data_IF_333260369774
#
_entry.id   IF_333260369774
#
_cell.length_a   1.000
_cell.length_b   1.000
_cell.length_c   1.000
_cell.angle_alpha   90.00
_cell.angle_beta   90.00
_cell.angle_gamma   90.00
#
_symmetry.space_group_name_H-M   'P 1'
#
loop_
_entity.id
_entity.type
_entity.pdbx_description
1 polymer ?
#
# COMPACT_ATOMS: atom_id res chain seq x y z
N UNK A 1 -11.17 -6.52 20.78
CA UNK A 1 -11.65 -5.70 22.22
C UNK A 1 -10.28 -4.93 22.70
N UNK A 2 -10.14 -3.91 22.67
CA UNK A 2 -9.19 -3.37 23.11
C UNK A 2 -10.04 -1.82 24.19
N UNK A 3 -9.09 -1.37 25.29
CA UNK A 3 -9.65 0.05 25.54
C UNK A 3 -8.65 0.83 25.49
N UNK A 4 -9.01 1.80 24.44
CA UNK A 4 -8.31 2.85 24.29
C UNK A 4 -8.09 4.19 25.29
N UNK A 5 -6.89 4.43 25.56
CA UNK A 5 -6.76 5.45 26.61
C UNK A 5 -5.80 6.71 25.35
N UNK A 6 -5.21 7.93 26.14
CA UNK A 6 -4.30 8.74 25.55
C UNK A 6 -2.77 8.04 25.27
N UNK A 7 -2.65 7.05 27.14
CA UNK A 7 -1.24 6.53 26.60
C UNK A 7 -1.07 5.57 25.58
N UNK A 8 -2.21 4.56 24.91
CA UNK A 8 -2.14 3.73 24.21
C UNK A 8 -2.87 4.28 22.61
N UNK A 9 -3.34 5.43 22.40
CA UNK A 9 -3.70 6.04 21.08
C UNK A 9 -3.14 5.59 20.14
N UNK A 10 -1.84 6.29 20.03
CA UNK A 10 -0.96 5.97 18.96
C UNK A 10 -0.67 4.53 18.61
N UNK A 11 -0.07 3.43 19.57
CA UNK A 11 0.32 2.02 19.28
C UNK A 11 -1.10 0.87 18.60
N UNK A 12 -1.92 1.58 19.43
CA UNK A 12 -3.28 0.61 19.80
C UNK A 12 -4.38 0.88 18.93
N UNK A 13 -3.93 1.94 18.72
CA UNK A 13 -5.10 2.50 17.44
C UNK A 13 -4.92 3.34 16.35
N UNK A 14 -3.62 4.31 16.05
CA UNK A 14 -3.47 4.94 15.03
C UNK A 14 -2.31 3.56 14.17
N UNK A 15 -1.22 3.35 14.77
CA UNK A 15 -0.17 2.20 14.21
C UNK A 15 -1.15 0.81 13.84
N UNK A 16 -2.05 0.40 15.20
CA UNK A 16 -2.59 -0.90 14.35
C UNK A 16 -3.58 -0.91 13.45
N UNK A 17 -4.54 0.10 13.03
CA UNK A 17 -4.95 0.54 11.90
C UNK A 17 -4.37 0.88 10.68
N UNK A 18 -3.32 0.77 10.70
CA UNK A 18 -2.34 0.43 9.05
C UNK A 18 -2.60 -1.19 8.78
N UNK A 19 -2.56 -1.90 9.33
CA UNK A 19 -2.41 -3.43 9.36
C UNK A 19 -3.97 -3.93 9.73
N UNK A 20 -4.92 -3.41 10.58
CA UNK A 20 -6.36 -3.95 10.53
C UNK A 20 -7.12 -2.72 10.45
N UNK A 21 -8.15 -2.51 10.12
CA UNK A 21 -9.42 -1.50 10.39
C UNK A 21 -9.53 -1.38 11.66
N UNK A 22 -9.95 -0.44 12.02
CA UNK A 22 -10.18 0.02 13.56
C UNK A 22 -11.42 0.64 13.89
N UNK A 23 -12.40 0.24 14.52
CA UNK A 23 -14.16 0.72 14.88
C UNK A 23 -13.98 0.47 16.12
N UNK A 24 -13.81 2.49 16.68
CA UNK A 24 -13.77 3.06 17.54
C UNK A 24 -15.07 2.96 17.86
N UNK A 25 -15.67 3.07 19.27
CA UNK A 25 -16.66 3.15 19.88
C UNK A 25 -16.73 4.00 21.20
N UNK A 26 -16.64 5.18 20.87
CA UNK A 26 -16.50 6.15 22.22
C UNK A 26 -18.18 6.37 22.55
N UNK A 27 -18.28 6.28 23.61
CA UNK A 27 -19.52 5.27 24.80
C UNK A 27 -19.02 6.11 26.23
N UNK A 28 -20.11 6.17 26.84
CA UNK A 28 -20.61 6.67 28.70
C UNK A 28 -21.13 5.56 29.31
N UNK A 29 -20.91 5.07 30.33
CA UNK A 29 -21.11 4.73 31.53
C UNK A 29 -23.30 5.06 31.42
N UNK A 30 -23.69 6.09 31.64
CA UNK A 30 -24.91 6.76 31.24
C UNK A 30 -25.27 6.86 30.45
N UNK A 31 -24.86 6.44 29.19
CA UNK A 31 -25.56 6.42 27.67
C UNK A 31 -26.18 5.45 27.95
N UNK A 32 -27.80 5.67 27.47
CA UNK A 32 -28.76 4.01 27.42
C UNK A 32 -28.42 3.64 25.97
N UNK A 33 -28.28 4.33 24.91
CA UNK A 33 -28.61 3.49 23.45
C UNK A 33 -26.82 3.00 23.19
N UNK A 34 -25.57 3.50 24.01
CA UNK A 34 -24.68 2.84 23.82
C UNK A 34 -24.74 1.54 24.62
N UNK A 35 -25.39 1.28 25.22
CA UNK A 35 -25.83 -0.21 25.87
C UNK A 35 -26.33 -1.10 25.08
N UNK A 36 -27.09 -0.36 24.12
CA UNK A 36 -27.73 -1.49 22.99
C UNK A 36 -26.93 -1.83 21.70
N UNK A 37 -26.11 -0.48 22.27
CA UNK A 37 -24.91 -0.90 20.50
C UNK A 37 -24.00 -1.53 20.69
N UNK A 38 -23.39 -1.41 22.02
CA UNK A 38 -22.19 -2.79 22.33
C UNK A 38 -22.23 -3.69 22.27
N UNK A 39 -23.41 -4.89 22.53
CA UNK A 39 -23.31 -6.30 21.94
C UNK A 39 -23.50 -6.36 20.41
N UNK A 40 -24.25 -5.54 19.65
CA UNK A 40 -24.46 -5.53 18.33
C UNK A 40 -23.06 -5.59 17.69
N UNK A 41 -21.91 -4.46 18.17
CA UNK A 41 -20.81 -4.24 17.91
C UNK A 41 -19.77 -5.54 18.11
N UNK A 42 -20.17 -6.47 18.79
CA UNK A 42 -19.03 -7.31 19.38
C UNK A 42 -19.33 -8.42 18.81
N UNK A 43 -20.71 -8.59 18.37
CA UNK A 43 -21.42 -9.66 17.71
C UNK A 43 -20.14 -9.35 16.37
N UNK A 44 -20.37 -8.49 15.88
CA UNK A 44 -20.01 -8.29 14.66
C UNK A 44 -18.36 -7.96 14.28
N UNK A 45 -17.09 -7.86 15.75
CA UNK A 45 -16.02 -8.25 15.55
C UNK A 45 -15.63 -9.70 15.50
N UNK A 46 -16.70 -10.86 15.77
CA UNK A 46 -16.78 -11.80 16.10
C UNK A 46 -17.14 -12.35 15.01
N UNK A 47 -18.24 -11.81 14.07
CA UNK A 47 -18.86 -12.57 12.77
C UNK A 47 -17.25 -12.20 11.80
N UNK A 48 -17.09 -11.26 11.55
CA UNK A 48 -15.69 -10.85 10.88
C UNK A 48 -14.29 -11.30 11.23
N UNK A 49 -14.36 -12.07 11.99
CA UNK A 49 -13.23 -13.26 12.13
C UNK A 49 -11.85 -12.29 11.75
N UNK A 50 -11.65 -11.20 12.49
CA UNK A 50 -10.61 -10.59 12.63
C UNK A 50 -10.26 -9.21 11.70
N UNK A 51 -11.07 -9.28 10.68
CA UNK A 51 -11.10 -8.37 9.09
C UNK A 51 -11.60 -6.66 9.91
N UNK A 52 -11.70 -6.50 11.17
CA UNK A 52 -11.40 -5.68 11.44
C UNK A 52 -11.32 -5.60 13.05
N UNK A 53 -11.01 -4.47 13.68
CA UNK A 53 -11.06 -4.75 15.38
C UNK A 53 -11.78 -3.71 16.06
N UNK A 54 -12.56 -4.12 16.62
CA UNK A 54 -13.58 -3.13 17.93
C UNK A 54 -12.39 -2.80 19.06
N UNK A 55 -12.33 -1.44 18.95
CA UNK A 55 -11.95 -0.70 20.21
C UNK A 55 -12.72 0.05 20.89
N UNK A 56 -12.81 0.32 22.26
CA UNK A 56 -13.91 1.43 23.27
C UNK A 56 -13.06 2.49 23.70
N UNK A 57 -13.57 3.54 23.87
CA UNK A 57 -13.24 4.99 24.29
C UNK A 57 -14.44 5.19 24.98
N UNK A 58 -13.93 5.48 26.29
CA UNK A 58 -15.22 6.30 27.79
C UNK A 58 -14.66 7.69 27.44
N UNK A 59 -15.70 8.38 26.69
CA UNK A 59 -15.83 9.60 26.75
C UNK A 59 -15.61 10.41 27.87
N UNK A 60 -16.11 10.27 29.26
CA UNK A 60 -15.94 10.81 30.14
C UNK A 60 -13.90 10.81 30.98
N UNK A 61 -13.73 9.49 30.63
CA UNK A 61 -12.07 9.41 30.67
C UNK A 61 -11.32 10.07 30.23
N UNK A 62 -11.54 9.64 28.55
CA UNK A 62 -10.45 10.16 27.51
C UNK A 62 -10.93 11.51 26.70
N UNK A 63 -11.25 12.71 27.06
CA UNK A 63 -12.39 13.69 26.76
C UNK A 63 -11.36 14.57 25.83
N UNK A 64 -10.31 14.13 25.87
CA UNK A 64 -9.28 15.12 24.58
C UNK A 64 -9.26 14.28 23.46
N UNK A 65 -9.03 13.08 23.26
CA UNK A 65 -9.80 12.24 22.00
C UNK A 65 -10.79 12.54 22.12
N UNK A 66 -12.11 11.97 22.96
CA UNK A 66 -13.42 12.12 22.34
C UNK A 66 -13.69 13.28 21.64
N UNK A 67 -13.05 14.26 22.45
CA UNK A 67 -13.40 16.03 22.49
C UNK A 67 -12.71 16.38 20.84
N UNK A 68 -11.41 15.94 20.31
CA UNK A 68 -10.88 16.21 18.81
C UNK A 68 -11.46 15.43 17.63
N UNK A 69 -12.38 14.22 17.79
CA UNK A 69 -12.46 13.56 17.33
C UNK A 69 -14.18 13.87 16.93
N UNK A 70 -14.98 14.00 17.81
CA UNK A 70 -16.24 15.02 18.16
C UNK A 70 -15.94 16.30 16.54
N UNK A 71 -15.21 16.83 17.52
CA UNK A 71 -15.02 18.57 16.33
C UNK A 71 -14.81 18.38 14.95
N UNK A 72 -13.99 17.17 14.68
CA UNK A 72 -13.70 16.50 13.41
C UNK A 72 -14.27 16.44 12.41
N UNK A 73 -15.31 15.65 12.63
CA UNK A 73 -16.87 15.14 12.11
C UNK A 73 -17.63 16.14 12.80
N UNK A 74 -17.74 16.95 13.66
CA UNK A 74 -18.69 18.10 13.71
C UNK A 74 -19.95 17.16 14.56
N UNK A 75 -19.63 16.06 15.22
CA UNK A 75 -20.37 15.15 16.10
C UNK A 75 -20.50 15.75 17.72
N UNK A 76 -21.38 15.96 18.39
CA UNK A 76 -21.92 16.31 20.06
C UNK A 76 -22.56 14.79 20.63
N UNK A 77 -22.50 14.14 20.17
CA UNK A 77 -23.45 13.32 20.86
C UNK A 77 -22.99 11.57 20.66
N UNK A 78 -23.23 10.66 22.11
CA UNK A 78 -22.42 9.27 21.99
C UNK A 78 -23.97 8.65 22.18
N UNK A 79 -23.83 7.42 21.52
CA UNK A 79 -22.80 6.75 21.15
C UNK A 79 -22.56 7.44 19.54
N UNK A 80 -21.08 7.02 19.57
CA UNK A 80 -19.87 7.89 18.15
C UNK A 80 -18.88 6.83 17.95
N UNK A 81 -19.26 6.40 16.88
CA UNK A 81 -18.38 5.29 16.37
C UNK A 81 -17.54 5.73 15.15
N UNK A 82 -16.20 5.58 15.17
CA UNK A 82 -15.70 5.99 14.21
C UNK A 82 -14.45 4.91 13.46
N UNK A 83 -14.44 5.13 12.20
CA UNK A 83 -13.50 3.93 10.81
C UNK A 83 -11.95 4.23 11.34
N UNK A 84 -10.86 4.01 11.99
CA UNK A 84 -9.89 3.75 11.29
C UNK A 84 -9.04 3.41 10.40
N UNK A 85 -8.59 3.63 9.20
CA UNK A 85 -7.93 2.53 8.39
C UNK A 85 -6.83 3.40 7.76
N UNK A 86 -5.46 3.04 7.26
CA UNK A 86 -4.36 3.55 7.67
C UNK A 86 -3.50 4.33 8.07
N UNK A 87 -4.01 4.23 9.71
CA UNK A 87 -3.79 5.18 10.39
C UNK A 87 -4.56 6.56 10.39
N UNK A 88 -5.36 6.59 10.20
CA UNK A 88 -6.05 7.65 10.03
C UNK A 88 -7.67 7.11 10.16
N UNK A 89 -8.46 8.36 10.77
CA UNK A 89 -9.91 8.29 10.46
C UNK A 89 -10.62 9.27 9.51
N UNK A 90 -11.13 7.74 8.89
CA UNK A 90 -11.53 7.70 7.05
C UNK A 90 -13.27 8.17 7.53
N UNK A 91 -13.73 7.42 8.36
CA UNK A 91 -15.81 7.52 8.15
C UNK A 91 -16.30 7.55 9.97
N UNK A 92 -17.42 7.56 10.07
CA UNK A 92 -18.04 7.83 11.17
C UNK A 92 -19.10 7.60 11.08
N UNK A 93 -20.30 7.38 12.17
CA UNK A 93 -21.58 7.40 12.54
C UNK A 93 -22.19 7.47 13.82
N UNK A 94 -23.15 7.96 14.00
CA UNK A 94 -23.72 8.89 15.52
C UNK A 94 -25.25 7.63 15.39
N UNK A 95 -25.34 7.09 16.50
CA UNK A 95 -26.28 6.36 17.36
C UNK A 95 -26.06 4.84 17.21
N UNK A 96 -27.10 4.52 17.98
CA UNK A 96 -27.65 2.80 17.99
C UNK A 96 -28.10 2.42 16.89
N UNK A 97 -27.10 2.07 16.10
CA UNK A 97 -27.81 2.11 14.53
C UNK A 97 -28.50 0.25 14.40
N UNK A 98 -29.04 -0.32 13.84
CA UNK A 98 -29.13 -1.99 13.44
C UNK A 98 -28.07 -2.15 12.73
N UNK A 99 -27.94 -3.73 13.03
CA UNK A 99 -26.91 -4.21 12.52
C UNK A 99 -26.52 -4.42 11.19
N UNK A 100 -27.86 -4.30 10.31
CA UNK A 100 -27.79 -4.22 8.72
C UNK A 100 -26.80 -3.02 8.21
N UNK A 101 -27.47 -1.99 8.79
CA UNK A 101 -26.70 -0.32 8.68
C UNK A 101 -25.19 -0.56 9.18
N UNK A 102 -24.86 -0.71 10.18
CA UNK A 102 -23.51 -1.42 10.78
C UNK A 102 -22.38 -2.34 10.06
N UNK A 103 -23.17 -2.88 9.10
CA UNK A 103 -22.74 -3.96 8.09
C UNK A 103 -22.04 -3.16 6.90
N UNK A 104 -23.43 -2.80 5.96
CA UNK A 104 -22.97 -1.45 5.44
C UNK A 104 -22.32 -0.42 5.21
N UNK A 105 -21.75 0.19 6.61
CA UNK A 105 -20.75 0.93 6.95
C UNK A 105 -19.42 0.58 6.75
N UNK A 106 -19.49 -0.96 7.36
CA UNK A 106 -18.08 -1.88 7.53
C UNK A 106 -17.69 -2.14 6.04
N UNK A 107 -18.70 -2.69 5.01
CA UNK A 107 -18.28 -2.84 3.64
C UNK A 107 -17.60 -2.02 2.85
N UNK A 108 -17.59 -0.71 3.23
CA UNK A 108 -16.90 0.60 2.65
C UNK A 108 -15.42 0.46 3.33
N UNK A 109 -15.07 -0.07 4.82
CA UNK A 109 -13.77 0.28 4.60
C UNK A 109 -12.84 -1.32 5.26
N UNK A 110 -13.82 -2.31 5.60
CA UNK A 110 -13.43 -3.77 6.11
C UNK A 110 -13.05 -4.12 4.72
N UNK A 111 -12.03 -5.31 4.61
CA UNK A 111 -11.88 -6.07 3.22
C UNK A 111 -12.91 -7.36 3.72
N UNK A 112 -13.14 -7.75 2.66
CA UNK A 112 -14.09 -8.61 2.50
C UNK A 112 -13.21 -10.37 2.81
N UNK A 113 -13.39 -11.20 3.16
CA UNK A 113 -12.71 -12.67 3.29
C UNK A 113 -12.15 -13.16 1.88
N UNK A 114 -12.55 -12.81 0.90
CA UNK A 114 -11.74 -13.22 -0.70
C UNK A 114 -10.43 -12.07 -0.60
N UNK A 115 -10.83 -10.95 0.04
CA UNK A 115 -9.92 -10.01 -0.52
C UNK A 115 -8.62 -10.75 0.50
N UNK A 116 -9.01 -10.74 2.09
CA UNK A 116 -8.11 -10.99 2.94
C UNK A 116 -7.40 -12.18 2.19
N UNK A 117 -8.08 -13.41 2.32
CA UNK A 117 -7.02 -14.74 1.36
C UNK A 117 -6.19 -14.07 0.30
N UNK A 118 -6.89 -13.48 -0.70
CA UNK A 118 -6.51 -13.01 -1.58
C UNK A 118 -4.08 -12.29 -1.22
N UNK A 119 -5.20 -11.32 -0.21
CA UNK A 119 -3.65 -10.84 0.35
C UNK A 119 -2.62 -11.85 0.92
N UNK A 120 -3.24 -12.60 1.36
CA UNK A 120 -2.09 -14.16 1.99
C UNK A 120 -1.60 -14.59 1.02
N UNK A 121 -2.01 -14.97 -0.03
CA UNK A 121 -1.35 -15.86 -0.95
C UNK A 121 -0.54 -15.09 -2.11
N UNK A 122 -1.21 -13.71 -2.47
CA UNK A 122 0.01 -12.87 -2.87
C UNK A 122 1.34 -12.79 -1.89
N UNK A 123 1.14 -12.51 -0.89
CA UNK A 123 2.73 -12.67 0.21
C UNK A 123 3.04 -13.88 0.32
N UNK A 124 2.83 -15.03 -0.14
CA UNK A 124 2.91 -16.16 0.27
C UNK A 124 3.45 -16.53 -1.28
N UNK A 125 3.32 -16.45 -2.59
CA UNK A 125 3.48 -16.08 -3.68
C UNK A 125 4.59 -14.89 -4.36
N UNK A 126 5.08 -13.93 -3.47
CA UNK A 126 6.43 -13.39 -3.40
C UNK A 126 7.41 -14.37 -2.75
N UNK A 127 7.05 -14.63 -1.42
CA UNK A 127 7.99 -15.95 -1.12
C UNK A 127 8.69 -17.15 -2.13
N UNK A 128 7.41 -17.60 -2.73
CA UNK A 128 8.04 -18.93 -3.74
C UNK A 128 8.71 -18.30 -4.73
N UNK A 129 8.49 -17.11 -5.08
CA UNK A 129 9.26 -16.35 -6.49
C UNK A 129 10.96 -16.30 -6.04
N UNK A 130 10.79 -15.45 -4.45
CA UNK A 130 12.21 -15.53 -3.99
C UNK A 130 13.12 -16.33 -4.00
N UNK A 131 12.46 -17.87 -3.47
CA UNK A 131 12.76 -19.21 -3.66
C UNK A 131 13.00 -19.97 -4.75
N UNK A 132 12.51 -18.95 -6.01
CA UNK A 132 13.05 -19.31 -7.76
C UNK A 132 11.94 -20.74 -7.79
N UNK A 133 10.87 -21.03 -7.08
CA UNK A 133 9.60 -21.55 -7.07
C UNK A 133 8.52 -20.74 -8.08
N UNK A 134 8.83 -20.44 -9.47
CA UNK A 134 8.29 -19.91 -9.81
C UNK A 134 6.69 -20.16 -10.64
N UNK A 135 6.53 -21.57 -10.67
CA UNK A 135 5.17 -21.98 -10.93
C UNK A 135 4.25 -22.14 -9.73
N UNK A 136 4.68 -22.12 -8.44
CA UNK A 136 4.12 -22.46 -7.36
C UNK A 136 3.16 -20.44 -7.31
N UNK A 137 4.30 -19.80 -7.37
CA UNK A 137 4.06 -18.34 -7.07
C UNK A 137 2.97 -17.72 -8.46
N UNK A 138 2.83 -18.61 -9.74
CA UNK A 138 2.09 -17.83 -10.19
C UNK A 138 0.84 -18.55 -10.17
N UNK A 139 0.85 -20.16 -9.62
CA UNK A 139 -1.02 -20.66 -9.01
C UNK A 139 -1.42 -19.89 -8.07
N UNK A 140 -0.63 -19.12 -7.33
CA UNK A 140 -1.37 -18.20 -5.79
C UNK A 140 -1.70 -17.26 -6.70
N UNK A 141 -0.44 -16.81 -7.17
CA UNK A 141 -1.15 -15.26 -7.75
C UNK A 141 -2.34 -15.24 -8.87
N UNK A 142 -2.97 -16.55 -9.67
CA UNK A 142 -3.95 -16.45 -10.45
C UNK A 142 -5.23 -17.17 -9.42
N UNK A 143 -4.33 -17.92 -8.15
CA UNK A 143 -6.22 -18.10 -7.60
C UNK A 143 -6.35 -17.06 -6.10
N UNK A 144 -5.08 -15.83 -6.16
CA UNK A 144 -5.49 -14.33 -5.35
C UNK A 144 -6.48 -13.85 -6.24
N UNK A 145 -6.03 -13.62 -7.61
CA UNK A 145 -6.64 -13.02 -8.76
C UNK A 145 -8.66 -13.55 -8.85
N UNK A 146 -8.46 -14.63 -8.79
CA UNK A 146 -9.68 -15.43 -8.76
C UNK A 146 -10.89 -14.91 -7.76
N UNK A 147 -9.92 -14.94 -6.37
CA UNK A 147 -10.77 -14.19 -5.03
C UNK A 147 -11.12 -12.67 -4.65
N UNK A 148 -10.00 -12.40 -5.45
CA UNK A 148 -10.11 -10.62 -5.67
C UNK A 148 -9.57 -10.48 -7.07
N UNK A 149 -10.58 -10.09 -7.85
CA UNK A 149 -10.11 -9.73 -9.46
C UNK A 149 -10.17 -8.42 -9.17
N UNK A 150 -9.93 -7.62 -8.74
CA UNK A 150 -9.44 -6.02 -8.12
C UNK A 150 -7.99 -6.12 -7.92
N UNK A 151 -7.77 -6.73 -7.46
CA UNK A 151 -5.79 -7.43 -6.84
C UNK A 151 -4.69 -6.60 -7.48
N UNK A 152 -4.51 -5.68 -7.47
CA UNK A 152 -3.78 -5.11 -8.69
C UNK A 152 -2.16 -5.41 -8.67
N UNK A 153 -1.73 -5.52 -7.29
CA UNK A 153 -0.46 -6.48 -6.61
C UNK A 153 -0.33 -7.62 -7.40
N UNK A 154 -1.14 -8.38 -6.54
CA UNK A 154 -1.44 -10.16 -7.87
C UNK A 154 -1.07 -9.79 -9.02
N UNK A 155 -2.07 -8.52 -9.82
CA UNK A 155 -1.82 -8.75 -11.39
C UNK A 155 0.08 -8.09 -11.78
N UNK A 156 0.43 -7.09 -10.78
CA UNK A 156 1.52 -6.91 -11.25
C UNK A 156 2.79 -7.85 -11.29
N UNK A 157 2.76 -8.34 -10.25
CA UNK A 157 3.69 -9.58 -9.79
C UNK A 157 3.31 -11.00 -10.72
N UNK A 158 2.19 -10.99 -11.12
CA UNK A 158 2.10 -12.14 -12.52
C UNK A 158 2.62 -11.67 -13.74
N UNK A 159 2.42 -10.18 -13.79
CA UNK A 159 3.19 -9.62 -15.04
C UNK A 159 4.55 -9.24 -14.90
N UNK A 160 5.78 -9.36 -13.92
CA UNK A 160 6.47 -9.48 -13.06
C UNK A 160 7.23 -10.76 -13.65
N UNK A 161 6.30 -12.04 -13.35
CA UNK A 161 6.83 -12.91 -13.52
C UNK A 161 6.61 -13.83 -15.01
N UNK A 162 5.76 -13.66 -15.36
CA UNK A 162 5.53 -13.51 -17.13
C UNK A 162 6.93 -12.82 -17.90
N UNK A 163 6.85 -11.61 -17.54
CA UNK A 163 7.83 -10.89 -18.33
C UNK A 163 9.24 -11.50 -18.08
N UNK A 164 9.80 -11.88 -16.86
CA UNK A 164 10.86 -12.79 -16.54
C UNK A 164 11.60 -13.96 -17.08
N UNK A 165 9.90 -14.80 -17.28
CA UNK A 165 10.06 -15.94 -18.36
C UNK A 165 10.28 -16.03 -19.62
N UNK A 166 9.48 -14.73 -20.08
CA UNK A 166 9.92 -14.39 -21.49
C UNK A 166 9.29 -15.25 -22.81
N UNK A 167 8.93 -16.24 -22.38
CA UNK A 167 8.34 -17.12 -23.74
C UNK A 167 7.04 -16.61 -24.45
N UNK A 168 6.08 -16.85 -25.62
CA UNK A 168 5.88 -16.25 -26.28
C UNK A 168 4.26 -16.71 -25.59
N UNK A 169 3.92 -17.33 -24.83
CA UNK A 169 3.21 -18.17 -24.11
C UNK A 169 2.49 -16.71 -23.04
N UNK A 170 4.18 -16.66 -21.77
CA UNK A 170 4.28 -16.14 -20.73
C UNK A 170 3.45 -14.03 -21.57
N UNK A 171 4.16 -13.96 -22.70
CA UNK A 171 4.24 -12.47 -22.88
C UNK A 171 2.57 -12.95 -23.05
N UNK A 172 2.11 -13.55 -24.14
CA UNK A 172 0.69 -13.36 -24.29
C UNK A 172 -0.31 -13.43 -23.43
N UNK A 173 -0.09 -13.82 -22.32
CA UNK A 173 -0.66 -14.01 -21.18
C UNK A 173 -0.33 -12.53 -20.13
N UNK A 174 0.72 -12.34 -20.29
CA UNK A 174 0.71 -11.40 -19.46
C UNK A 174 -0.15 -9.91 -20.10
N UNK A 175 0.13 -9.72 -21.54
CA UNK A 175 -1.25 -9.23 -21.99
C UNK A 175 -2.89 -9.13 -21.54
N UNK A 176 -3.29 -10.55 -21.25
CA UNK A 176 -4.35 -10.36 -20.86
C UNK A 176 -4.11 -10.60 -19.46
N UNK A 177 -3.33 -10.76 -18.53
CA UNK A 177 -3.40 -10.28 -17.19
C UNK A 177 -3.57 -8.19 -16.85
N UNK A 178 -2.80 -7.29 -18.18
CA UNK A 178 -2.66 -6.09 -18.03
C UNK A 178 -4.11 -5.66 -18.72
N UNK A 179 -5.09 -6.05 -19.09
CA UNK A 179 -6.11 -5.66 -19.33
C UNK A 179 -6.65 -4.54 -18.94
N UNK A 180 -7.02 -4.90 -17.53
CA UNK A 180 -7.86 -4.54 -16.59
C UNK A 180 -7.18 -3.11 -16.21
N UNK A 181 -5.67 -2.82 -16.58
CA UNK A 181 -4.70 -1.86 -15.76
C UNK A 181 -4.89 -0.82 -17.12
N UNK A 182 -5.09 -1.35 -18.08
CA UNK A 182 -5.23 -0.63 -19.71
C UNK A 182 -5.86 0.79 -19.44
N UNK A 183 -7.12 1.12 -19.26
CA UNK A 183 -7.99 1.97 -19.11
C UNK A 183 -7.21 2.82 -18.06
N UNK A 184 -6.62 2.49 -16.94
CA UNK A 184 -5.95 3.30 -16.18
C UNK A 184 -4.97 3.34 -16.26
N UNK A 185 -4.08 3.07 -17.11
CA UNK A 185 -2.42 3.53 -17.70
C UNK A 185 -2.58 4.86 -18.81
N UNK A 186 -3.62 4.94 -18.91
CA UNK A 186 -3.77 6.17 -20.34
C UNK A 186 -4.69 7.05 -19.58
N UNK A 187 -4.80 8.70 -20.33
CA UNK A 187 -6.06 9.44 -19.77
C UNK A 187 -5.58 10.52 -18.97
N UNK A 188 -6.39 10.94 -18.48
CA UNK A 188 -6.32 12.56 -17.97
C UNK A 188 -6.07 11.83 -16.37
N UNK A 189 -6.75 10.00 -15.97
CA UNK A 189 -6.71 10.49 -14.50
C UNK A 189 -5.86 8.41 -14.68
N UNK A 190 -4.58 9.01 -14.84
CA UNK A 190 -3.48 8.33 -15.26
C UNK A 190 -2.90 8.11 -13.84
N UNK A 191 -2.36 6.28 -13.80
CA UNK A 191 -2.07 6.02 -12.61
C UNK A 191 -0.93 5.51 -12.58
N UNK A 192 0.05 5.75 -11.53
CA UNK A 192 1.69 5.42 -12.11
C UNK A 192 1.98 4.11 -11.97
N UNK A 193 1.74 3.09 -11.45
CA UNK A 193 2.12 1.59 -11.24
C UNK A 193 1.03 1.20 -12.34
N UNK A 194 0.15 0.59 -12.72
CA UNK A 194 -0.55 0.54 -13.79
C UNK A 194 0.05 1.01 -15.63
N UNK A 195 0.25 2.52 -14.93
CA UNK A 195 0.95 2.74 -16.55
C UNK A 195 2.33 2.58 -16.88
N UNK A 196 3.01 2.37 -15.64
CA UNK A 196 4.47 1.47 -15.49
C UNK A 196 4.65 0.35 -16.01
N UNK A 197 4.08 -0.77 -15.42
CA UNK A 197 3.45 -1.78 -15.98
C UNK A 197 3.39 -2.31 -17.22
N UNK A 198 2.01 -1.62 -17.92
CA UNK A 198 1.59 -1.65 -19.10
C UNK A 198 2.64 -1.41 -19.98
N UNK A 199 3.39 0.11 -19.85
CA UNK A 199 4.61 0.39 -20.83
C UNK A 199 5.73 -0.41 -20.91
N UNK A 200 6.44 -1.01 -19.95
CA UNK A 200 7.05 -1.93 -19.59
C UNK A 200 6.97 -3.25 -20.46
N UNK A 201 5.46 -3.85 -20.24
CA UNK A 201 5.17 -5.12 -21.27
C UNK A 201 4.98 -4.70 -22.52
N UNK A 202 4.30 -3.16 -22.87
CA UNK A 202 4.24 -2.90 -24.63
C UNK A 202 5.41 -2.96 -25.19
N UNK A 203 6.26 -2.35 -24.70
CA UNK A 203 7.94 -2.61 -24.95
C UNK A 203 8.90 -3.49 -25.47
N UNK A 204 8.25 -4.46 -23.95
CA UNK A 204 9.01 -5.99 -24.41
C UNK A 204 8.44 -6.63 -25.44
N UNK A 205 7.27 -6.19 -25.33
CA UNK A 205 6.61 -7.17 -26.85
C UNK A 205 6.56 -6.78 -27.99
N UNK A 206 6.55 -5.53 -27.69
CA UNK A 206 6.97 -4.59 -29.37
C UNK A 206 7.89 -5.27 -29.86
N UNK A 207 9.37 -5.33 -28.98
CA UNK A 207 10.49 -5.62 -29.57
C UNK A 207 10.84 -6.96 -29.73
N UNK A 208 9.97 -7.89 -28.96
CA UNK A 208 9.94 -9.34 -29.33
C UNK A 208 9.69 -9.85 -30.89
N UNK A 209 8.08 -9.04 -31.12
CA UNK A 209 7.49 -8.94 -32.21
C UNK A 209 8.04 -8.84 -33.62
N UNK A 210 8.63 -7.30 -33.19
CA UNK A 210 9.47 -6.75 -34.67
C UNK A 210 11.02 -6.31 -34.37
N UNK A 211 11.53 -6.60 -33.58
CA UNK A 211 13.40 -5.70 -33.18
C UNK A 211 14.01 -6.36 -33.84
N UNK A 212 14.84 -5.62 -34.05
CA UNK A 212 16.42 -5.36 -34.47
C UNK A 212 17.06 -6.62 -33.74
N UNK A 213 17.80 -7.04 -34.11
CA UNK A 213 19.15 -8.10 -33.52
C UNK A 213 19.84 -6.96 -32.88
N UNK A 214 20.39 -7.59 -31.72
CA UNK A 214 21.30 -6.57 -30.93
C UNK A 214 22.18 -6.12 -31.52
N UNK A 215 23.16 -6.97 -31.83
CA UNK A 215 24.35 -6.41 -32.98
C UNK A 215 24.19 -5.27 -34.10
N UNK A 216 22.80 -5.53 -34.71
CA UNK A 216 22.36 -4.47 -35.87
C UNK A 216 21.85 -3.60 -34.96
N UNK A 217 21.66 -3.31 -34.14
CA UNK A 217 21.03 -1.90 -33.02
C UNK A 217 22.88 -1.54 -32.57
N UNK A 218 23.41 -2.11 -32.21
CA UNK A 218 24.83 -1.64 -31.57
C UNK A 218 25.78 -0.85 -32.77
N UNK A 219 25.27 -1.51 -34.01
CA UNK A 219 26.00 -0.73 -34.87
C UNK A 219 25.43 0.44 -35.58
N UNK A 220 24.41 0.35 -35.45
CA UNK A 220 23.66 1.26 -36.06
C UNK A 220 23.43 2.91 -34.75
N UNK A 221 23.65 2.75 -33.67
CA UNK A 221 24.21 3.05 -32.32
C UNK A 221 25.76 3.91 -32.34
N UNK A 222 26.57 2.86 -33.12
CA UNK A 222 27.76 3.54 -33.24
C UNK A 222 27.98 4.29 -34.23
N UNK A 223 27.20 4.05 -35.55
CA UNK A 223 27.28 5.11 -36.73
C UNK A 223 26.54 6.07 -35.94
N UNK A 224 25.65 5.95 -35.17
CA UNK A 224 24.87 7.30 -35.28
C UNK A 224 24.67 7.38 -33.89
N UNK A 225 24.93 8.05 -32.94
CA UNK A 225 24.93 7.84 -31.85
C UNK A 225 23.41 8.85 -31.28
N UNK A 226 22.72 9.50 -32.08
CA UNK A 226 22.24 10.37 -31.81
C UNK A 226 20.51 9.82 -32.42
N UNK A 227 21.28 8.18 -32.72
CA UNK A 227 19.85 7.50 -33.41
C UNK A 227 19.09 7.00 -32.18
N UNK A 228 18.19 7.80 -31.86
CA UNK A 228 17.40 7.98 -30.24
C UNK A 228 16.12 6.59 -30.61
N UNK A 229 15.90 6.22 -31.66
CA UNK A 229 14.87 5.10 -31.83
C UNK A 229 15.60 4.08 -32.20
N UNK A 230 16.76 4.03 -32.20
CA UNK A 230 17.51 2.62 -32.14
C UNK A 230 17.90 2.34 -30.61
N UNK A 231 18.54 3.31 -29.92
CA UNK A 231 18.46 3.52 -28.24
C UNK A 231 17.64 2.74 -27.45
N UNK A 232 15.87 3.40 -28.27
CA UNK A 232 14.80 3.00 -27.39
C UNK A 232 14.63 1.72 -27.69
N UNK A 233 14.74 1.12 -28.99
CA UNK A 233 14.65 -0.43 -29.41
C UNK A 233 15.65 -1.11 -28.22
N UNK A 234 16.88 -0.34 -28.36
CA UNK A 234 17.93 -1.75 -27.86
C UNK A 234 17.45 -1.48 -26.06
N UNK A 235 16.85 -0.23 -25.54
CA UNK A 235 16.27 -0.63 -24.08
C UNK A 235 15.47 -1.25 -24.08
N UNK A 236 14.76 -1.54 -24.67
CA UNK A 236 13.48 -2.43 -24.71
C UNK A 236 14.19 -4.05 -25.07
N UNK A 237 14.71 -4.17 -25.89
CA UNK A 237 16.04 -6.02 -25.94
C UNK A 237 16.48 -6.12 -24.63
N UNK A 238 17.16 -4.87 -24.08
CA UNK A 238 17.45 -5.21 -22.43
C UNK A 238 16.59 -5.84 -21.39
N UNK A 239 15.19 -4.87 -21.40
CA UNK A 239 13.99 -5.28 -20.67
C UNK A 239 14.01 -6.55 -20.97
N UNK A 240 13.77 -6.95 -22.28
CA UNK A 240 13.26 -8.11 -22.73
C UNK A 240 14.54 -9.62 -22.08
N UNK A 241 15.55 -8.98 -22.07
CA UNK A 241 16.89 -9.74 -21.51
C UNK A 241 16.56 -9.75 -19.59
N UNK A 242 15.65 -9.17 -19.45
CA UNK A 242 16.24 -8.96 -17.87
C UNK A 242 17.36 -8.07 -17.24
N UNK A 243 17.62 -7.15 -18.44
CA UNK A 243 18.53 -6.24 -17.83
C UNK A 243 18.52 -4.49 -17.49
N UNK A 244 17.77 -4.51 -16.67
CA UNK A 244 16.77 -3.53 -16.31
C UNK A 244 18.04 -2.36 -16.23
N UNK A 245 19.11 -2.01 -16.16
CA UNK A 245 19.76 -1.19 -15.73
C UNK A 245 20.86 -0.48 -16.99
N UNK A 246 20.94 -1.57 -17.52
CA UNK A 246 21.50 -1.45 -19.46
C UNK A 246 20.37 -0.75 -20.12
N UNK A 247 18.82 -0.99 -20.11
CA UNK A 247 18.31 -0.45 -20.69
C UNK A 247 17.95 1.11 -19.68
N UNK A 248 17.97 1.26 -18.61
CA UNK A 248 18.00 2.51 -18.21
C UNK A 248 19.08 3.23 -18.59
N UNK A 249 20.31 2.87 -18.47
CA UNK A 249 21.67 3.55 -19.53
C UNK A 249 21.89 4.13 -20.77
N UNK A 250 20.83 3.27 -21.85
CA UNK A 250 20.19 3.79 -22.81
C UNK A 250 19.33 4.64 -23.42
N UNK A 251 18.19 4.72 -22.08
CA UNK A 251 17.52 5.63 -22.50
C UNK A 251 18.12 6.96 -21.61
N UNK A 252 18.82 7.52 -21.04
CA UNK A 252 19.35 8.13 -20.16
C UNK A 252 20.35 9.04 -21.56
N UNK A 253 20.79 7.72 -22.34
CA UNK A 253 21.60 8.47 -23.10
C UNK A 253 20.34 9.67 -24.34
N UNK A 254 19.51 9.11 -24.79
CA UNK A 254 18.54 9.75 -25.63
C UNK A 254 18.21 11.10 -24.48
N UNK A 255 17.52 11.22 -23.18
CA UNK A 255 17.28 11.80 -22.39
C UNK A 255 18.11 13.60 -21.93
N UNK A 256 19.51 12.40 -22.01
CA UNK A 256 20.57 13.66 -21.64
C UNK A 256 20.77 14.43 -23.23
N UNK A 257 20.09 13.89 -24.19
CA UNK A 257 20.94 14.76 -25.60
C UNK A 257 19.47 15.27 -26.12
N UNK A 258 18.36 15.37 -26.04
CA UNK A 258 16.96 15.52 -26.33
C UNK A 258 15.45 14.63 -25.14
N UNK A 259 15.71 15.51 -24.38
CA UNK A 259 14.58 15.36 -23.46
C UNK A 259 13.28 15.08 -23.92
N UNK A 260 12.97 16.02 -25.19
CA UNK A 260 11.63 16.32 -25.83
C UNK A 260 11.60 14.80 -26.77
N UNK A 261 12.19 14.14 -27.00
CA UNK A 261 12.20 13.61 -28.49
C UNK A 261 10.90 11.86 -28.39
N UNK A 262 10.36 12.43 -28.92
CA UNK A 262 9.23 11.51 -29.18
C UNK A 262 8.21 11.36 -28.35
N UNK A 263 7.75 12.51 -27.83
CA UNK A 263 6.58 12.58 -26.64
C UNK A 263 7.45 12.17 -25.38
N UNK A 264 8.32 12.25 -25.07
CA UNK A 264 9.26 11.86 -23.96
C UNK A 264 9.50 10.42 -24.15
N UNK A 265 9.30 9.58 -24.85
CA UNK A 265 9.58 8.18 -24.53
C UNK A 265 10.30 7.29 -23.65
N UNK A 266 11.29 7.91 -23.90
CA UNK A 266 12.74 7.52 -23.19
C UNK A 266 12.33 7.95 -21.80
N UNK A 267 11.76 9.04 -21.54
CA UNK A 267 11.89 9.59 -19.75
C UNK A 267 10.54 8.39 -19.58
N UNK A 268 9.38 8.40 -19.92
CA UNK A 268 8.28 7.68 -19.71
C UNK A 268 8.66 5.92 -19.53
N UNK A 269 9.30 5.90 -20.23
CA UNK A 269 10.15 4.22 -20.36
C UNK A 269 11.04 4.28 -18.81
N UNK A 270 11.90 5.33 -18.77
CA UNK A 270 13.07 4.63 -17.79
C UNK A 270 12.02 5.30 -16.59
N UNK A 271 11.66 6.03 -16.15
CA UNK A 271 10.29 6.30 -15.22
C UNK A 271 9.57 4.48 -14.35
N UNK A 272 9.01 4.44 -15.93
CA UNK A 272 8.01 3.24 -15.85
C UNK A 272 9.23 1.89 -15.07
N UNK A 273 10.36 1.82 -15.66
CA UNK A 273 10.83 0.76 -15.50
C UNK A 273 11.72 0.72 -13.68
N UNK A 274 11.86 1.83 -13.65
CA UNK A 274 11.98 2.49 -11.94
C UNK A 274 10.90 2.26 -11.03
N UNK A 275 9.52 1.97 -11.37
CA UNK A 275 8.65 1.74 -10.78
C UNK A 275 8.11 0.60 -10.74
N UNK A 276 8.33 0.10 -11.83
CA UNK A 276 8.09 -1.79 -11.67
C UNK A 276 9.30 -2.48 -10.81
N UNK A 277 10.51 -1.98 -10.39
CA UNK A 277 11.61 -2.58 -9.71
C UNK A 277 11.04 -2.10 -8.23
N UNK A 278 9.92 -1.09 -8.12
CA UNK A 278 10.12 -0.48 -6.29
C UNK A 278 9.30 -1.52 -5.72
N UNK A 279 9.29 -2.16 -4.92
CA UNK A 279 8.48 -2.99 -4.19
C UNK A 279 7.53 -2.54 -3.41
N UNK A 280 6.01 -3.02 -3.31
CA UNK A 280 5.50 -2.55 -2.52
C UNK A 280 5.94 -2.19 -1.18
N UNK A 281 5.06 -1.29 -0.65
CA UNK A 281 5.73 -1.06 1.14
C UNK A 281 4.89 -1.72 1.87
N UNK A 282 5.67 -2.44 2.79
CA UNK A 282 5.46 -3.72 3.40
C UNK A 282 4.33 -3.28 4.55
N UNK A 283 3.18 -3.74 4.17
CA UNK A 283 1.99 -3.39 5.17
C UNK A 283 2.74 -4.38 6.18
N UNK A 284 2.54 -3.14 7.50
CA UNK A 284 3.32 -3.24 9.25
C UNK A 284 3.08 -4.84 9.46
N UNK A 285 3.76 -5.29 9.65
CA UNK A 285 3.39 -6.74 9.88
C UNK A 285 2.91 -6.93 11.30
N UNK A 286 1.68 -8.03 11.72
CA UNK A 286 1.20 -8.00 12.69
C UNK A 286 1.74 -8.58 13.85
N UNK A 287 2.08 -7.72 15.20
CA UNK A 287 2.75 -7.60 16.31
C UNK A 287 2.24 -9.51 16.66
N UNK A 288 2.70 -9.77 17.24
CA UNK A 288 2.26 -11.48 17.70
C UNK A 288 1.75 -11.33 18.92
N UNK A 289 1.06 -12.24 19.09
CA UNK A 289 -0.28 -12.16 20.07
C UNK A 289 0.60 -12.40 21.39
N UNK A 290 0.80 -11.19 22.11
CA UNK A 290 0.78 -11.30 23.87
C UNK A 290 1.94 -12.23 24.42
N UNK A 291 2.22 -10.99 25.39
CA UNK A 291 3.04 -11.86 26.75
C UNK A 291 2.09 -10.53 27.50
N UNK A 292 0.75 -11.47 28.15
CA UNK A 292 0.29 -10.67 29.09
C UNK A 292 1.19 -10.14 30.74
N UNK A 293 1.56 -8.88 30.55
CA UNK A 293 2.28 -8.98 32.02
C UNK A 293 0.94 -8.85 33.36
N UNK A 294 1.12 -9.37 33.98
CA UNK A 294 0.48 -9.79 34.97
C UNK A 294 0.58 -8.82 36.03
N UNK A 295 -0.22 -8.40 36.41
CA UNK A 295 -0.63 -7.24 38.07
C UNK A 295 0.67 -7.50 38.87
N UNK A 296 1.31 -6.35 38.80
CA UNK A 296 2.40 -5.68 39.77
C UNK A 296 1.53 -5.02 40.48
N UNK A 297 1.41 -5.62 42.10
CA UNK A 297 1.00 -5.20 43.34
C UNK A 297 1.86 -3.61 43.86
N UNK A 298 0.83 -2.59 44.01
CA UNK A 298 1.20 -1.49 44.73
C UNK A 298 2.16 -2.13 46.47
N UNK A 299 2.81 -1.35 46.82
CA UNK A 299 2.57 -0.68 48.12
C UNK A 299 3.59 0.95 48.26
N UNK A 300 2.70 1.73 49.08
CA UNK A 300 3.72 2.77 50.12
C UNK A 300 3.84 3.69 49.31
N UNK A 301 2.74 4.70 50.38
CA UNK A 301 2.60 6.46 50.29
C UNK A 301 3.78 6.72 51.28
N UNK A 302 4.56 7.71 50.86
CA UNK A 302 4.63 8.45 52.53
C UNK A 302 4.84 10.13 51.87
N UNK A 303 4.69 11.09 51.88
CA UNK A 303 4.58 12.87 51.75
C UNK A 303 5.74 12.97 52.14
N UNK A 304 5.91 14.61 51.08
CA UNK A 304 6.81 15.42 51.41
C UNK A 304 7.39 16.57 50.07
N UNK A 305 6.79 17.65 49.93
CA UNK A 305 7.49 19.26 49.09
C UNK A 305 6.74 19.48 47.64
N UNK A 306 6.11 20.33 47.70
CA UNK A 306 5.58 21.40 46.63
C UNK A 306 6.53 22.24 46.09
N UNK A 307 6.96 23.04 45.45
CA UNK A 307 6.42 22.76 44.04
C UNK A 307 7.74 23.46 42.84
N UNK A 308 7.92 22.79 42.31
CA UNK A 308 8.72 23.79 41.14
C UNK A 308 7.97 23.49 39.58
N UNK A 309 7.97 24.63 39.32
CA UNK A 309 7.30 25.06 37.95
C UNK A 309 7.44 23.90 36.80
N UNK A 310 6.81 23.68 35.84
CA UNK A 310 6.68 22.66 34.93
C UNK A 310 6.55 23.55 33.93
N UNK A 311 7.35 23.82 32.57
CA UNK A 311 6.37 24.22 31.60
C UNK A 311 5.15 23.93 30.98
N UNK A 312 4.42 24.88 31.06
CA UNK A 312 2.77 24.35 30.05
C UNK A 312 3.42 24.14 28.61
N UNK A 313 3.19 22.64 28.16
CA UNK A 313 3.38 22.07 26.77
C UNK A 313 2.83 20.63 27.32
N UNK A 314 1.33 20.93 26.95
CA UNK A 314 0.34 19.64 26.99
C UNK A 314 0.88 18.90 25.61
N UNK A 315 0.75 17.40 25.79
CA UNK A 315 1.87 16.99 24.39
C UNK A 315 0.15 17.02 23.12
N UNK A 316 0.31 17.66 22.19
CA UNK A 316 -0.78 17.96 20.93
C UNK A 316 -1.14 16.68 20.58
N UNK A 317 -2.33 15.83 21.00
CA UNK A 317 -2.08 14.67 20.96
C UNK A 317 -2.61 14.57 18.82
N UNK A 318 -1.34 13.95 17.92
CA UNK A 318 -1.67 13.75 16.68
C UNK A 318 -2.81 12.63 16.28
N UNK A 319 -4.01 12.83 15.42
CA UNK A 319 -4.55 11.60 15.46
C UNK A 319 -4.48 11.30 14.33
N UNK A 320 -3.01 11.91 13.40
CA UNK A 320 -2.86 10.90 12.28
C UNK A 320 -1.64 10.39 12.42
N UNK A 321 -1.10 9.68 12.00
CA UNK A 321 -0.31 8.33 12.15
C UNK A 321 0.56 9.02 11.00
N UNK A 322 2.35 8.67 11.85
CA UNK A 322 3.24 8.93 10.82
C UNK A 322 3.32 8.15 9.95
N UNK A 323 3.50 8.40 8.55
CA UNK A 323 3.46 7.62 7.10
C UNK A 323 5.58 7.02 7.95
N UNK A 324 5.70 6.09 8.10
CA UNK A 324 6.98 5.28 7.66
C UNK A 324 7.37 5.19 6.37
N UNK A 325 8.88 5.74 6.23
CA UNK A 325 9.08 5.10 4.41
C UNK A 325 10.13 4.79 4.27
N UNK A 326 9.76 3.28 4.03
CA UNK A 326 10.68 1.92 3.88
C UNK A 326 12.21 2.57 3.03
N UNK A 327 13.43 2.33 3.39
CA UNK A 327 14.84 2.22 2.89
C UNK A 327 14.60 1.75 1.48
N UNK A 328 15.37 2.50 0.62
CA UNK A 328 15.18 2.58 -0.96
C UNK A 328 16.18 2.11 -1.13
N UNK A 329 15.76 0.88 -2.44
CA UNK A 329 16.75 -0.05 -2.92
C UNK A 329 18.38 0.98 -3.35
N UNK A 330 19.49 0.94 -3.07
CA UNK A 330 20.08 1.66 -3.65
C UNK A 330 20.78 1.70 -5.25
N UNK A 331 20.17 0.64 -5.55
CA UNK A 331 20.18 0.31 -7.03
C UNK A 331 19.60 1.68 -7.43
N UNK A 332 18.17 1.58 -7.39
CA UNK A 332 16.83 2.58 -7.39
C UNK A 332 17.24 3.81 -7.79
N UNK A 333 17.75 3.79 -6.41
CA UNK A 333 17.90 5.60 -6.20
C UNK A 333 19.32 5.98 -6.74
N UNK A 334 19.80 5.26 -6.98
CA UNK A 334 21.52 5.64 -7.84
C UNK A 334 20.87 5.96 -9.34
N UNK A 335 19.79 5.23 -9.81
CA UNK A 335 19.48 5.52 -11.01
C UNK A 335 18.20 6.80 -10.59
N UNK A 336 17.90 7.02 -9.79
CA UNK A 336 16.74 7.50 -9.77
C UNK A 336 17.68 9.68 -9.38
N UNK A 337 18.61 9.49 -8.91
CA UNK A 337 19.64 10.52 -8.88
C UNK A 337 20.23 10.85 -10.66
N UNK A 338 20.65 9.57 -11.14
CA UNK A 338 21.26 9.81 -13.08
C UNK A 338 19.64 10.64 -13.51
N UNK A 339 18.51 10.02 -13.15
CA UNK A 339 17.58 11.01 -14.15
C UNK A 339 17.42 12.64 -13.69
N UNK A 340 17.72 12.25 -12.58
CA UNK A 340 17.44 14.09 -11.57
C UNK A 340 18.52 14.91 -12.56
N UNK A 341 19.32 14.09 -12.23
CA UNK A 341 21.02 15.23 -13.12
C UNK A 341 20.71 15.40 -14.90
N UNK A 342 20.08 14.54 -15.42
CA UNK A 342 20.00 14.40 -17.34
C UNK A 342 18.76 15.73 -16.73
N UNK A 343 17.84 15.62 -16.15
CA UNK A 343 16.60 16.53 -16.58
C UNK A 343 17.19 18.29 -16.12
N UNK A 344 17.81 18.49 -15.18
CA UNK A 344 17.93 19.62 -14.42
C UNK A 344 19.79 20.25 -14.59
#
# INVERSE_FOLDING_TARGET
>A
MIDITLANFESDLLAASQQVPILLDIWAPWCGPCKQLGPVLEGLETEYQGRFTLAKLNADEQQEIAGQLSEMFGVRSIPFCVMFVGGQPVDGFVGALPAEQIRGFLAKHVPTEGEVAAEAEVAQAEALAEDGQTGGAVDLLLDALAKDPNNDEARFDLIALMLAEGSDNALQHAQLVAEPLRPRATGLLVEARPAAFVRVLDAVVGVRANGRPLNTLQDTIAANKRDFAARLELASLHLAMGRQTEAMDELLEVIMRDKAWNDEAARKLYVAILETMTQPQPKAAAPAPGKAGGPGTHPGAHPGAHPGAAPDGKPKLEIAGKVEVAGADPVIDAYRRKLSMALF
#
